data_IF_488531116431
#
_entry.id   IF_488531116431
#
_cell.length_a   1.000
_cell.length_b   1.000
_cell.length_c   1.000
_cell.angle_alpha   90.00
_cell.angle_beta   90.00
_cell.angle_gamma   90.00
#
_symmetry.space_group_name_H-M   'P 1'
#
loop_
_entity.id
_entity.type
_entity.pdbx_description
1 polymer ?
#
# COMPACT_ATOMS: atom_id res chain seq x y z
N UNK A 1 21.63 -21.20 5.24
CA UNK A 1 19.73 -20.69 5.19
C UNK A 1 20.02 -19.59 6.21
N UNK A 2 19.47 -18.05 5.89
CA UNK A 2 19.14 -17.17 6.12
C UNK A 2 17.21 -17.45 5.90
N UNK A 3 16.84 -18.25 7.32
CA UNK A 3 15.11 -18.80 7.16
C UNK A 3 14.81 -19.83 8.07
N UNK A 4 15.37 -19.39 9.22
CA UNK A 4 15.67 -20.18 10.55
C UNK A 4 14.00 -19.53 11.15
N UNK A 5 13.52 -20.11 12.34
CA UNK A 5 12.15 -19.34 12.37
C UNK A 5 12.26 -18.15 13.63
N UNK A 6 13.66 -18.40 13.69
CA UNK A 6 14.12 -17.26 14.95
C UNK A 6 14.34 -15.66 14.29
N UNK A 7 14.88 -15.92 12.96
CA UNK A 7 15.01 -15.14 11.66
C UNK A 7 13.51 -14.61 11.14
N UNK A 8 12.64 -15.24 11.66
CA UNK A 8 11.71 -15.03 10.57
C UNK A 8 11.00 -14.24 11.94
N UNK A 9 11.34 -14.50 13.34
CA UNK A 9 10.35 -13.92 14.35
C UNK A 9 10.89 -12.28 14.92
N UNK A 10 12.04 -12.48 14.06
CA UNK A 10 12.97 -10.69 14.17
C UNK A 10 12.51 -10.50 13.19
N UNK A 11 12.69 -10.91 11.88
CA UNK A 11 11.84 -10.21 10.97
C UNK A 11 9.94 -9.35 11.48
N UNK A 12 9.80 -10.17 11.40
CA UNK A 12 8.39 -10.06 11.98
C UNK A 12 8.25 -8.89 12.89
N UNK A 13 9.02 -8.75 14.01
CA UNK A 13 9.02 -7.82 14.79
C UNK A 13 9.57 -6.17 14.36
N UNK A 14 10.08 -6.64 13.14
CA UNK A 14 10.02 -4.77 12.43
C UNK A 14 9.23 -4.54 10.80
N UNK A 15 8.26 -4.84 11.56
CA UNK A 15 7.53 -4.84 9.83
C UNK A 15 6.62 -3.57 10.28
N UNK A 16 6.71 -2.90 11.02
CA UNK A 16 6.44 -1.46 11.49
C UNK A 16 7.73 -0.50 11.88
N UNK A 17 8.61 -0.97 11.89
CA UNK A 17 9.69 -0.19 11.82
C UNK A 17 9.87 1.62 11.16
N UNK A 18 9.85 2.50 12.00
CA UNK A 18 10.08 3.69 11.28
C UNK A 18 10.35 4.12 10.18
N UNK A 19 11.54 3.46 9.74
CA UNK A 19 12.25 3.34 8.22
C UNK A 19 11.43 2.76 7.42
N UNK A 20 10.94 3.07 6.53
CA UNK A 20 10.73 2.48 5.62
C UNK A 20 11.78 1.94 4.07
N UNK A 21 12.72 2.47 4.66
CA UNK A 21 13.69 1.57 3.58
C UNK A 21 14.37 0.03 4.31
N UNK A 22 14.44 0.24 6.11
CA UNK A 22 14.43 -1.48 6.37
C UNK A 22 13.08 -1.97 6.50
N UNK A 23 12.08 -1.46 6.58
CA UNK A 23 10.46 -2.00 6.34
C UNK A 23 10.30 -2.82 4.83
N UNK A 24 10.56 -2.35 3.73
CA UNK A 24 10.97 -2.95 2.26
C UNK A 24 11.82 -3.69 2.59
N UNK A 25 12.99 -4.04 3.12
CA UNK A 25 13.93 -4.77 3.59
C UNK A 25 13.35 -6.47 3.83
N UNK A 26 12.67 -5.89 5.15
CA UNK A 26 12.10 -6.39 5.79
C UNK A 26 10.75 -7.63 5.48
N UNK A 27 10.07 -6.88 5.00
CA UNK A 27 9.14 -7.26 3.72
C UNK A 27 9.27 -8.37 2.54
N UNK A 28 10.24 -7.83 1.77
CA UNK A 28 11.12 -8.13 0.87
C UNK A 28 11.94 -9.78 1.82
N UNK A 29 12.43 -10.16 2.59
CA UNK A 29 13.06 -10.99 3.23
C UNK A 29 12.42 -12.09 3.59
N UNK A 30 11.19 -11.63 4.24
CA UNK A 30 9.80 -11.98 4.68
C UNK A 30 8.86 -13.27 3.31
N UNK A 31 8.98 -12.08 2.52
CA UNK A 31 8.51 -13.01 1.29
C UNK A 31 9.61 -13.64 0.85
N UNK A 32 10.49 -13.98 0.79
CA UNK A 32 11.34 -14.89 0.29
C UNK A 32 11.56 -15.71 0.75
N UNK A 33 10.88 -16.29 2.53
CA UNK A 33 10.99 -16.87 3.03
C UNK A 33 9.86 -17.65 2.96
N UNK A 34 8.83 -16.77 2.12
CA UNK A 34 7.36 -17.69 2.02
C UNK A 34 6.69 -17.85 3.59
N UNK A 35 6.95 -16.58 3.83
CA UNK A 35 6.26 -16.04 5.20
C UNK A 35 4.49 -16.30 4.89
N UNK A 36 3.53 -16.81 5.76
CA UNK A 36 2.37 -16.53 6.08
C UNK A 36 1.70 -16.58 7.74
N UNK A 37 0.82 -15.46 7.15
CA UNK A 37 0.54 -14.61 8.86
C UNK A 37 -0.23 -15.80 9.32
N UNK A 38 -0.09 -16.36 10.87
CA UNK A 38 -1.30 -17.01 11.79
C UNK A 38 -1.98 -16.19 12.31
N UNK A 39 -3.33 -16.46 12.85
CA UNK A 39 -4.39 -16.22 13.32
C UNK A 39 -4.05 -14.92 14.23
N UNK A 40 -3.00 -14.79 15.07
CA UNK A 40 -2.70 -13.71 15.93
C UNK A 40 -2.07 -12.47 15.27
N UNK A 41 -1.23 -12.60 13.99
CA UNK A 41 -0.51 -12.00 13.05
C UNK A 41 -1.21 -11.07 12.47
N UNK A 42 -2.43 -11.47 12.16
CA UNK A 42 -3.26 -11.02 10.82
C UNK A 42 -3.76 -9.56 11.15
N UNK A 43 -4.07 -9.26 12.29
CA UNK A 43 -4.67 -7.67 12.94
C UNK A 43 -3.19 -6.73 12.62
N UNK A 44 -2.37 -7.13 12.72
CA UNK A 44 -0.73 -6.38 12.80
C UNK A 44 -0.73 -5.96 11.43
N UNK A 45 -0.89 -7.42 10.76
CA UNK A 45 -1.03 -7.04 8.85
C UNK A 45 -1.79 -6.15 8.48
N UNK A 46 -3.12 -5.88 8.89
CA UNK A 46 -4.00 -5.17 8.25
C UNK A 46 -3.98 -3.57 9.20
N UNK A 47 -2.97 -3.29 10.10
CA UNK A 47 -2.85 -2.26 10.78
C UNK A 47 -1.76 -1.62 9.86
N UNK A 48 -0.71 -2.52 9.18
CA UNK A 48 0.16 -2.23 8.61
C UNK A 48 -0.01 -1.51 7.17
N UNK A 49 -1.09 -2.48 6.86
CA UNK A 49 -1.75 -2.21 5.07
C UNK A 49 -1.94 -0.51 5.17
N UNK A 50 -3.66 -0.37 6.19
CA UNK A 50 -4.20 0.89 6.41
C UNK A 50 -3.21 1.97 6.64
N UNK A 51 -1.82 1.44 7.88
CA UNK A 51 -1.12 3.02 7.45
C UNK A 51 -0.23 3.19 6.67
N UNK A 52 -0.22 2.37 5.78
CA UNK A 52 0.52 2.30 4.02
C UNK A 52 -0.59 2.98 3.60
N UNK A 53 -1.95 3.22 3.57
CA UNK A 53 -2.91 3.46 2.28
C UNK A 53 -2.91 5.21 3.33
N UNK A 54 -3.06 5.15 4.45
CA UNK A 54 -3.15 6.71 4.99
C UNK A 54 -1.89 7.63 4.86
N UNK A 55 -0.58 7.23 4.56
CA UNK A 55 0.31 7.97 3.90
C UNK A 55 0.34 7.97 2.59
N UNK A 56 -0.51 7.41 2.01
CA UNK A 56 -0.58 7.01 0.11
C UNK A 56 -1.77 8.46 -0.14
N UNK A 57 -2.83 8.41 1.05
CA UNK A 57 -3.68 9.41 1.43
C UNK A 57 -3.09 10.85 1.37
N UNK A 58 -2.31 11.14 2.36
CA UNK A 58 -1.55 12.28 2.43
C UNK A 58 -0.94 12.60 1.69
N UNK A 59 -0.13 12.13 1.05
CA UNK A 59 0.62 12.24 -0.17
C UNK A 59 -0.17 12.82 -1.96
N UNK A 60 -1.20 11.55 -1.75
CA UNK A 60 -1.66 12.17 -3.05
C UNK A 60 -2.91 13.89 -2.62
N UNK A 61 -3.22 13.75 -1.54
CA UNK A 61 -3.59 15.25 -1.02
C UNK A 61 -2.23 16.59 -0.94
N UNK A 62 -1.34 16.11 -0.93
CA UNK A 62 0.10 17.02 -0.89
C UNK A 62 0.45 17.18 -2.38
N UNK A 63 -0.21 16.03 -3.40
CA UNK A 63 -0.17 16.98 -4.53
C UNK A 63 -0.79 17.25 -5.13
N UNK A 64 -2.28 17.37 -4.71
CA UNK A 64 -3.04 18.76 -5.04
C UNK A 64 -2.95 19.80 -4.75
N UNK A 65 -2.05 19.83 -3.14
CA UNK A 65 -2.16 21.19 -2.43
C UNK A 65 -0.76 21.66 -3.46
N UNK A 66 0.30 21.18 -3.58
CA UNK A 66 1.65 22.16 -4.45
C UNK A 66 1.29 22.47 -5.94
N UNK A 67 1.39 23.61 -5.81
CA UNK A 67 1.26 24.42 -7.12
C UNK A 67 2.16 23.94 -8.25
N UNK A 68 1.97 25.18 -9.76
CA UNK A 68 3.14 24.19 -10.82
C UNK A 68 4.11 25.11 -11.18
N UNK A 69 4.54 25.82 -9.66
CA UNK A 69 5.62 27.18 -9.97
C UNK A 69 6.72 26.23 -9.21
N UNK A 70 7.93 26.48 -9.64
CA UNK A 70 9.31 26.07 -9.16
C UNK A 70 9.67 24.96 -9.26
N UNK A 71 10.15 24.22 -7.94
CA UNK A 71 10.46 22.64 -7.98
C UNK A 71 9.52 22.64 -7.46
N UNK A 72 8.10 22.45 -7.73
CA UNK A 72 6.98 21.51 -7.24
C UNK A 72 6.94 20.36 -8.17
N UNK A 73 7.24 20.43 -9.57
CA UNK A 73 7.34 18.90 -10.15
C UNK A 73 8.34 18.11 -9.18
N UNK A 74 9.21 17.92 -8.94
CA UNK A 74 10.34 17.83 -8.35
C UNK A 74 9.66 17.25 -7.01
N UNK A 75 8.93 18.35 -6.37
CA UNK A 75 8.35 17.26 -5.00
C UNK A 75 7.24 16.32 -5.38
N UNK A 76 5.89 16.60 -6.65
CA UNK A 76 5.08 15.97 -6.85
C UNK A 76 5.93 14.61 -7.11
N UNK A 77 6.70 14.67 -8.05
CA UNK A 77 7.65 13.19 -8.39
C UNK A 77 8.09 12.82 -6.92
N UNK A 78 9.10 12.74 -6.63
CA UNK A 78 9.23 12.44 -4.95
C UNK A 78 7.69 11.63 -4.16
N UNK A 79 7.16 12.85 -3.98
CA UNK A 79 5.66 12.05 -3.28
C UNK A 79 5.01 10.69 -4.11
N UNK A 80 4.69 10.74 -5.51
CA UNK A 80 4.58 9.71 -6.70
C UNK A 80 5.48 8.38 -6.20
N UNK A 81 6.78 8.87 -5.92
CA UNK A 81 8.06 7.22 -5.51
C UNK A 81 7.60 6.95 -4.40
N UNK A 82 7.16 7.70 -3.54
CA UNK A 82 6.73 6.99 -1.95
C UNK A 82 5.43 6.72 -2.05
N UNK A 83 4.25 7.31 -2.67
CA UNK A 83 3.12 6.50 -2.87
C UNK A 83 3.70 4.90 -4.12
N UNK A 84 4.33 4.81 -4.86
CA UNK A 84 4.48 4.01 -5.38
C UNK A 84 5.29 2.44 -4.54
N UNK A 85 6.24 3.01 -3.51
CA UNK A 85 6.72 2.35 -2.29
C UNK A 85 5.54 1.77 -1.62
N UNK A 86 4.63 2.66 -1.06
CA UNK A 86 3.99 2.22 -0.06
C UNK A 86 3.23 1.04 -1.18
N UNK A 87 2.53 1.08 -2.23
CA UNK A 87 1.88 0.40 -2.96
C UNK A 87 2.62 -0.86 -2.82
N UNK A 88 3.42 -1.14 -2.91
CA UNK A 88 4.65 -2.47 -3.03
C UNK A 88 4.72 -2.47 -2.16
N UNK A 89 4.74 -1.93 -0.63
CA UNK A 89 4.23 -2.60 0.94
C UNK A 89 3.04 -3.25 1.00
N UNK A 90 2.08 -2.57 0.27
CA UNK A 90 0.59 -3.55 0.65
C UNK A 90 0.51 -4.56 -0.62
N UNK A 91 0.94 -4.39 -1.76
CA UNK A 91 1.47 -5.91 -2.29
C UNK A 91 2.30 -6.92 -1.35
N UNK A 92 3.50 -6.70 -0.88
CA UNK A 92 3.96 -7.72 -0.07
C UNK A 92 2.90 -8.11 1.46
N UNK A 93 2.63 -7.60 1.68
CA UNK A 93 1.66 -7.39 3.32
C UNK A 93 0.47 -8.41 2.64
N UNK A 94 -0.44 -8.11 1.85
CA UNK A 94 -1.24 -8.90 1.64
C UNK A 94 -1.13 -10.28 0.44
N UNK A 95 0.34 -10.36 0.33
CA UNK A 95 0.74 -11.92 -0.14
C UNK A 95 1.17 -13.07 1.32
N UNK A 96 1.35 -12.22 2.46
CA UNK A 96 1.08 -12.56 4.00
C UNK A 96 -0.65 -13.12 4.23
N UNK A 97 -1.11 -12.35 3.84
CA UNK A 97 -2.98 -12.79 4.34
C UNK A 97 -3.14 -13.56 3.36
N UNK A 98 -3.16 -13.46 1.88
CA UNK A 98 -3.89 -14.09 0.91
C UNK A 98 -2.52 -15.23 -0.26
N UNK A 99 -3.25 -16.49 -1.01
CA UNK A 99 -2.30 -16.98 -1.79
C UNK A 99 -1.58 -16.07 -2.92
N UNK A 100 -0.36 -16.08 -2.97
CA UNK A 100 1.20 -15.42 -3.47
C UNK A 100 0.64 -15.39 -4.74
N UNK A 101 0.09 -16.46 -5.70
CA UNK A 101 0.22 -16.20 -7.02
C UNK A 101 -1.09 -15.75 -7.07
N UNK A 102 -2.59 -15.29 -6.15
CA UNK A 102 -3.61 -14.65 -7.12
C UNK A 102 -3.35 -12.93 -6.76
N UNK A 103 -2.54 -12.55 -5.46
CA UNK A 103 -1.48 -11.61 -5.59
C UNK A 103 -0.70 -11.08 -6.73
N UNK A 104 -0.06 -11.87 -7.04
CA UNK A 104 0.73 -11.65 -8.03
C UNK A 104 0.06 -11.61 -9.66
N UNK A 105 -1.00 -12.12 -9.69
CA UNK A 105 -2.02 -12.50 -10.65
C UNK A 105 -2.52 -10.86 -10.75
N UNK A 106 -2.96 -10.38 -9.71
CA UNK A 106 -3.67 -8.66 -9.50
C UNK A 106 -2.76 -7.86 -10.13
N UNK A 107 -1.27 -7.72 -9.18
CA UNK A 107 0.05 -7.33 -9.66
C UNK A 107 0.26 -6.94 -11.14
N UNK A 108 0.20 -8.31 -12.14
CA UNK A 108 0.23 -8.10 -13.51
C UNK A 108 -0.79 -7.40 -14.28
N UNK A 109 -2.12 -7.68 -14.19
CA UNK A 109 -2.91 -6.89 -13.94
C UNK A 109 -3.12 -5.57 -14.14
N UNK A 110 -2.76 -5.09 -12.75
CA UNK A 110 -2.99 -3.65 -12.95
C UNK A 110 -1.63 -2.98 -13.13
N UNK A 111 -0.32 -3.81 -13.50
CA UNK A 111 0.90 -2.64 -14.21
C UNK A 111 0.81 -3.34 -15.95
N UNK A 112 0.01 -4.16 -16.34
CA UNK A 112 -0.59 -3.78 -17.86
C UNK A 112 -0.99 -2.26 -18.46
N UNK A 113 -1.78 -1.97 -17.13
CA UNK A 113 -2.23 -0.66 -17.53
C UNK A 113 -3.24 -0.33 -19.05
N UNK A 114 -4.40 -1.55 -19.22
CA UNK A 114 -5.13 -2.17 -19.78
C UNK A 114 -6.20 -2.13 -18.90
N UNK A 115 -7.49 -1.18 -19.63
CA UNK A 115 -8.71 -1.07 -19.06
C UNK A 115 -9.63 -2.76 -18.43
N UNK A 116 -8.90 -3.63 -19.41
CA UNK A 116 -9.40 -5.20 -18.92
C UNK A 116 -8.66 -5.71 -17.84
N UNK A 117 -7.35 -5.33 -17.84
CA UNK A 117 -6.71 -5.74 -17.15
C UNK A 117 -6.69 -5.65 -15.77
N UNK A 118 -6.98 -4.06 -15.79
CA UNK A 118 -7.40 -3.17 -14.17
C UNK A 118 -9.13 -3.93 -13.67
N UNK A 119 -10.12 -3.96 -14.36
CA UNK A 119 -11.33 -4.71 -14.22
C UNK A 119 -10.75 -5.95 -14.03
N UNK A 120 -10.59 -6.89 -14.58
CA UNK A 120 -10.15 -8.18 -13.98
C UNK A 120 -9.63 -7.84 -12.47
N UNK A 121 -8.47 -7.54 -12.39
CA UNK A 121 -7.77 -6.94 -11.14
C UNK A 121 -8.41 -7.09 -9.40
N UNK A 122 -9.39 -5.96 -10.20
CA UNK A 122 -10.70 -5.26 -9.05
C UNK A 122 -11.59 -6.25 -8.86
N UNK A 123 -11.98 -7.15 -9.98
CA UNK A 123 -13.02 -7.98 -9.32
C UNK A 123 -12.52 -9.09 -8.91
N UNK A 124 -11.19 -10.04 -8.77
CA UNK A 124 -10.41 -10.25 -8.05
C UNK A 124 -10.41 -9.98 -6.77
N UNK A 125 -9.61 -8.91 -6.75
CA UNK A 125 -10.00 -8.34 -5.63
C UNK A 125 -11.01 -8.35 -4.15
N UNK A 126 -11.93 -7.98 -4.94
CA UNK A 126 -13.50 -7.89 -4.82
C UNK A 126 -13.85 -9.07 -4.07
N UNK A 127 -13.22 -10.17 -4.67
CA UNK A 127 -13.89 -11.66 -3.87
C UNK A 127 -13.17 -12.08 -3.52
N UNK A 128 -11.98 -11.90 -3.18
CA UNK A 128 -10.97 -12.88 -1.91
C UNK A 128 -10.88 -11.65 -0.80
N UNK A 129 -10.77 -9.96 -0.86
CA UNK A 129 -10.44 -9.04 0.03
C UNK A 129 -11.57 -8.81 1.31
N UNK A 130 -11.65 -8.91 2.47
CA UNK A 130 -12.50 -8.50 3.10
C UNK A 130 -13.14 -7.05 2.97
N UNK A 131 -14.39 -6.69 3.71
CA UNK A 131 -14.94 -5.43 3.28
C UNK A 131 -14.58 -4.31 3.94
N UNK A 132 -14.01 -5.01 4.84
CA UNK A 132 -12.58 -3.40 5.43
C UNK A 132 -11.06 -3.17 4.34
N UNK A 133 -10.75 -4.29 3.84
CA UNK A 133 -9.60 -4.16 3.09
C UNK A 133 -10.22 -3.80 1.47
N UNK A 134 -11.61 -4.12 1.31
CA UNK A 134 -11.56 -3.46 -0.18
C UNK A 134 -12.22 -2.05 -0.32
N UNK A 135 -12.45 -1.75 0.94
CA UNK A 135 -12.95 -0.38 1.07
C UNK A 135 -11.55 0.92 0.69
N UNK A 136 -10.54 0.12 0.98
CA UNK A 136 -9.34 1.13 1.32
C UNK A 136 -8.28 0.59 0.33
N UNK A 137 -8.40 -0.20 -0.46
CA UNK A 137 -7.32 -1.29 -0.90
C UNK A 137 -7.95 -0.88 -2.70
N UNK A 138 -9.03 -1.03 -2.93
CA UNK A 138 -9.39 -1.00 -4.42
C UNK A 138 -9.40 0.45 -5.01
N UNK A 139 -9.27 1.32 -4.11
CA UNK A 139 -9.75 2.61 -4.41
C UNK A 139 -7.90 3.18 -4.74
N UNK A 140 -7.06 2.44 -4.27
CA UNK A 140 -5.38 3.16 -4.88
C UNK A 140 -5.20 2.16 -5.88
N UNK A 141 -5.86 1.12 -6.13
CA UNK A 141 -5.23 0.21 -7.77
C UNK A 141 -6.14 0.14 -8.45
N UNK A 142 -7.37 0.84 -8.31
CA UNK A 142 -8.17 1.11 -9.47
C UNK A 142 -8.19 2.35 -10.45
N UNK A 143 -8.49 1.95 -11.68
CA UNK A 143 -8.15 3.27 -12.92
C UNK A 143 -8.91 4.74 -12.19
N UNK A 144 -8.55 5.40 -11.27
CA UNK A 144 -8.74 6.40 -10.55
C UNK A 144 -8.00 7.81 -10.86
N UNK A 145 -8.75 8.97 -10.87
CA UNK A 145 -8.15 10.36 -10.75
C UNK A 145 -7.64 10.24 -9.60
N UNK A 146 -6.61 11.23 -9.35
CA UNK A 146 -5.71 11.77 -7.92
C UNK A 146 -7.42 12.22 -6.90
N UNK A 147 -7.87 12.87 -7.72
CA UNK A 147 -8.96 13.60 -6.95
C UNK A 147 -10.14 12.33 -6.71
N UNK A 148 -10.40 11.48 -7.50
CA UNK A 148 -11.14 10.63 -7.06
C UNK A 148 -11.04 9.27 -6.04
N UNK A 149 -9.74 9.41 -6.19
CA UNK A 149 -8.78 8.38 -5.37
C UNK A 149 -9.06 9.09 -3.87
N UNK A 150 -8.86 10.46 -3.68
CA UNK A 150 -8.66 11.16 -1.94
C UNK A 150 -10.14 11.28 -2.04
N UNK A 151 -11.19 11.26 -2.55
CA UNK A 151 -12.69 11.35 -2.66
C UNK A 151 -12.66 10.55 -1.27
N UNK A 152 -12.56 9.09 -2.51
CA UNK A 152 -13.07 8.03 -1.71
C UNK A 152 -12.20 7.31 -0.75
N UNK A 153 -10.73 8.08 -0.37
CA UNK A 153 -9.94 7.62 0.93
C UNK A 153 -10.48 8.48 2.21
N UNK A 154 -11.22 9.91 2.11
CA UNK A 154 -11.49 10.70 2.59
C UNK A 154 -12.47 10.30 3.87
N UNK A 155 -13.00 9.55 3.96
CA UNK A 155 -14.07 8.71 4.26
C UNK A 155 -12.98 8.38 5.39
N UNK A 156 -12.53 7.32 5.36
CA UNK A 156 -11.39 6.73 6.65
C UNK A 156 -10.18 7.81 7.25
N UNK A 157 -9.26 8.30 6.26
CA UNK A 157 -8.19 9.51 6.47
C UNK A 157 -8.78 10.87 6.73
N UNK A 158 -9.27 11.52 6.94
CA UNK A 158 -9.70 12.96 6.82
C UNK A 158 -8.63 13.44 6.89
N UNK A 159 -8.77 14.39 5.67
CA UNK A 159 -7.58 15.94 5.65
C UNK A 159 -7.71 16.62 6.90
N UNK A 160 -6.65 16.85 7.24
CA UNK A 160 -6.46 17.59 8.50
C UNK A 160 -5.70 19.01 7.38
N UNK A 161 -6.94 20.20 7.34
CA UNK A 161 -6.55 21.53 7.25
C UNK A 161 -5.59 21.79 7.68
N UNK A 162 -4.56 21.85 7.62
CA UNK A 162 -3.34 23.03 7.75
C UNK A 162 -3.44 24.02 7.99
N UNK A 163 -4.55 24.17 9.15
CA UNK A 163 -4.74 26.06 9.41
C UNK A 163 -3.56 26.97 8.93
N UNK A 164 -3.99 27.75 7.80
CA UNK A 164 -3.28 28.20 7.10
C UNK A 164 -3.39 29.90 8.28
N UNK A 165 -3.31 29.66 9.31
CA UNK A 165 -2.87 30.70 10.68
C UNK A 165 -1.59 30.25 10.97
N UNK A 166 -0.43 30.63 10.39
CA UNK A 166 1.00 30.24 10.81
C UNK A 166 1.23 32.09 10.01
#
# INVERSE_FOLDING_TARGET
RIGGQRAREILWGKIDYPNKIVVSQVLLSLGECGFKAGISQITRIKYAIESDIADISWNLSAIQEVGDEGFSGQIKETLRLEIQNDIDHIYMLLTMLYDTRSIQLVKENIDSGTSEGITYAIELLDVFLSEQLKQRVIPILDDLTDAERTKRLEVFFPRVKLDSKL
#
